data_IF_616226467550
#
_entry.id   IF_616226467550
#
_cell.length_a   1.000
_cell.length_b   1.000
_cell.length_c   1.000
_cell.angle_alpha   90.00
_cell.angle_beta   90.00
_cell.angle_gamma   90.00
#
_symmetry.space_group_name_H-M   'P 1'
#
loop_
_entity.id
_entity.type
_entity.pdbx_description
1 polymer ?
#
# COMPACT_ATOMS: atom_id res chain seq x y z
N UNK A 1 -18.60 10.06 34.55
CA UNK A 1 -17.66 10.83 33.95
C UNK A 1 -18.13 10.42 32.22
N UNK A 2 -18.27 12.23 32.09
CA UNK A 2 -19.21 11.94 30.53
C UNK A 2 -17.65 12.47 29.88
N UNK A 3 -17.59 11.75 28.54
CA UNK A 3 -16.64 12.30 27.59
C UNK A 3 -17.21 13.23 26.28
N UNK A 4 -17.37 14.21 26.25
CA UNK A 4 -17.82 15.33 25.26
C UNK A 4 -17.48 15.00 23.94
N UNK A 5 -18.26 14.46 23.16
CA UNK A 5 -18.66 14.64 21.71
C UNK A 5 -18.37 16.11 21.05
N UNK A 6 -17.11 16.66 20.82
CA UNK A 6 -17.27 17.78 20.10
C UNK A 6 -17.73 17.22 18.44
N UNK A 7 -18.97 17.83 18.15
CA UNK A 7 -19.54 17.86 17.08
C UNK A 7 -19.17 18.59 16.45
N UNK A 8 -18.36 19.39 15.48
CA UNK A 8 -18.31 20.87 14.82
C UNK A 8 -18.91 20.52 13.43
N UNK A 9 -20.50 21.24 13.81
CA UNK A 9 -21.31 21.89 12.57
C UNK A 9 -21.15 22.63 12.01
N UNK A 10 -20.14 22.76 10.75
CA UNK A 10 -19.75 24.01 10.27
C UNK A 10 -21.41 24.24 8.88
N UNK A 11 -22.18 25.07 9.53
CA UNK A 11 -23.08 25.72 8.92
C UNK A 11 -22.68 26.73 7.93
N UNK A 12 -22.92 26.19 6.28
CA UNK A 12 -22.37 27.25 5.42
C UNK A 12 -23.93 27.65 5.20
N UNK A 13 -23.38 29.49 5.78
CA UNK A 13 -24.14 29.73 5.35
C UNK A 13 -23.90 30.79 3.63
N UNK A 14 -24.92 30.09 2.71
CA UNK A 14 -24.79 30.14 1.38
C UNK A 14 -25.65 32.19 1.28
N UNK A 15 -24.43 32.95 1.15
CA UNK A 15 -24.82 34.30 1.04
C UNK A 15 -25.29 33.99 -1.01
N UNK A 16 -26.29 33.78 -1.30
CA UNK A 16 -27.05 34.14 -2.36
C UNK A 16 -26.29 35.45 -2.95
N UNK A 17 -25.67 34.83 -4.07
CA UNK A 17 -24.78 36.06 -4.98
C UNK A 17 -25.67 35.54 -6.63
N UNK A 18 -26.53 36.90 -7.53
CA UNK A 18 -26.92 36.49 -8.42
C UNK A 18 -25.93 36.51 -9.34
N UNK A 19 -25.41 35.63 -9.89
CA UNK A 19 -24.28 36.21 -11.50
C UNK A 19 -22.98 35.86 -11.54
N UNK A 20 -22.96 34.61 -10.71
CA UNK A 20 -21.38 33.56 -11.08
C UNK A 20 -21.39 32.87 -12.05
N UNK A 21 -21.28 32.72 -12.78
CA UNK A 21 -21.15 31.77 -14.22
C UNK A 21 -20.10 30.04 -13.33
N UNK A 22 -20.81 29.39 -13.28
CA UNK A 22 -20.24 27.95 -13.05
C UNK A 22 -19.08 27.75 -13.55
N UNK A 23 -17.78 27.50 -13.25
CA UNK A 23 -16.51 27.22 -13.49
C UNK A 23 -16.48 25.83 -13.15
N UNK A 24 -16.99 24.87 -13.83
CA UNK A 24 -16.84 23.30 -13.23
C UNK A 24 -15.30 23.20 -14.21
N UNK A 25 -14.65 23.56 -15.11
CA UNK A 25 -13.33 22.97 -15.82
C UNK A 25 -12.13 23.25 -14.63
N UNK A 26 -11.99 24.18 -13.62
CA UNK A 26 -10.95 24.48 -13.34
C UNK A 26 -10.42 23.32 -12.44
N UNK A 27 -11.45 23.48 -11.49
CA UNK A 27 -11.20 22.00 -10.61
C UNK A 27 -10.91 20.77 -11.18
N UNK A 28 -11.94 20.33 -12.02
CA UNK A 28 -11.39 18.81 -13.17
C UNK A 28 -10.18 18.91 -14.04
N UNK A 29 -9.81 20.20 -14.31
CA UNK A 29 -8.53 20.69 -15.10
C UNK A 29 -7.41 20.30 -14.07
N UNK A 30 -7.46 20.79 -13.06
CA UNK A 30 -5.91 21.03 -12.07
C UNK A 30 -5.80 19.24 -11.07
N UNK A 31 -7.37 18.51 -11.36
CA UNK A 31 -7.18 17.18 -10.66
C UNK A 31 -6.68 16.21 -12.09
N UNK A 32 -6.69 16.22 -13.16
CA UNK A 32 -6.27 15.77 -14.27
C UNK A 32 -4.56 16.32 -14.56
N UNK A 33 -4.29 17.34 -14.03
CA UNK A 33 -3.10 17.41 -14.37
C UNK A 33 -1.99 17.03 -13.09
N UNK A 34 -2.56 17.10 -11.43
CA UNK A 34 -2.15 16.46 -10.41
C UNK A 34 -1.79 14.89 -11.30
N UNK A 35 -2.87 14.66 -11.42
CA UNK A 35 -3.18 13.25 -11.96
C UNK A 35 -1.82 12.90 -12.43
N UNK A 36 -1.49 13.33 -13.95
CA UNK A 36 -0.45 13.25 -14.88
C UNK A 36 0.84 13.42 -13.82
N UNK A 37 1.07 14.27 -13.66
CA UNK A 37 2.10 14.36 -12.64
C UNK A 37 2.36 13.06 -11.71
N UNK A 38 1.60 13.32 -10.98
CA UNK A 38 1.71 11.67 -9.70
C UNK A 38 2.12 10.81 -10.73
N UNK A 39 1.59 10.37 -11.75
CA UNK A 39 1.90 8.93 -12.54
C UNK A 39 3.12 9.34 -13.25
N UNK A 40 3.87 10.58 -13.58
CA UNK A 40 5.21 10.64 -14.33
C UNK A 40 6.09 10.48 -13.10
N UNK A 41 5.99 11.08 -12.11
CA UNK A 41 6.19 10.66 -10.65
C UNK A 41 7.15 9.05 -10.18
N UNK A 42 6.10 9.07 -10.79
CA UNK A 42 5.46 7.53 -9.82
C UNK A 42 6.50 6.75 -11.05
N UNK A 43 6.56 6.57 -12.33
CA UNK A 43 7.24 6.13 -13.53
C UNK A 43 8.60 6.50 -13.46
N UNK A 44 9.12 7.83 -13.23
CA UNK A 44 10.85 8.09 -13.02
C UNK A 44 11.35 7.37 -11.91
N UNK A 45 10.28 6.97 -10.65
CA UNK A 45 10.71 6.61 -9.21
C UNK A 45 10.88 4.85 -9.80
N UNK A 46 10.06 4.37 -10.52
CA UNK A 46 10.28 3.22 -11.25
C UNK A 46 11.53 2.79 -12.15
N UNK A 47 11.96 3.58 -12.67
CA UNK A 47 13.41 3.63 -13.62
C UNK A 47 14.82 3.84 -12.71
N UNK A 48 14.42 4.48 -11.28
CA UNK A 48 15.10 4.65 -10.69
C UNK A 48 15.22 3.73 -8.80
N UNK A 49 14.49 2.20 -9.77
CA UNK A 49 14.15 1.79 -8.53
C UNK A 49 15.37 0.87 -7.97
N UNK A 50 16.29 0.77 -8.60
CA UNK A 50 17.95 0.87 -7.86
C UNK A 50 18.31 0.77 -7.03
N UNK A 51 18.15 2.59 -7.30
CA UNK A 51 18.42 3.42 -6.09
C UNK A 51 17.69 3.36 -4.61
N UNK A 52 16.27 2.53 -4.53
CA UNK A 52 15.85 2.32 -3.39
C UNK A 52 16.26 0.89 -2.98
N UNK A 53 17.61 0.09 -3.22
CA UNK A 53 18.19 -0.87 -2.72
C UNK A 53 18.56 -0.42 -1.11
N UNK A 54 18.42 -1.30 -0.25
CA UNK A 54 19.07 -0.77 1.21
C UNK A 54 20.54 -1.20 1.39
N UNK A 55 21.19 -2.43 0.04
CA UNK A 55 22.25 -2.39 0.05
C UNK A 55 22.51 -2.75 -1.31
N UNK A 56 23.75 -2.70 -1.85
CA UNK A 56 24.58 -3.20 -3.14
C UNK A 56 24.47 -1.84 -4.22
N UNK A 57 25.18 -1.98 -5.32
CA UNK A 57 25.68 -1.50 -6.43
C UNK A 57 24.64 -0.45 -6.41
N UNK A 58 24.89 0.86 -6.58
CA UNK A 58 23.66 2.32 -6.85
C UNK A 58 22.73 1.99 -5.41
N UNK A 59 22.60 1.46 -4.34
CA UNK A 59 21.42 1.59 -3.73
C UNK A 59 22.21 2.93 -2.72
N UNK A 60 20.74 3.46 -2.83
CA UNK A 60 21.01 4.98 -1.99
C UNK A 60 19.49 5.17 -1.38
N UNK A 61 18.79 3.97 -0.27
CA UNK A 61 17.76 4.19 0.04
C UNK A 61 17.75 5.26 1.38
N UNK A 62 18.76 4.85 2.20
CA UNK A 62 19.26 6.42 3.10
C UNK A 62 19.31 7.34 3.08
N UNK A 63 19.61 7.32 1.73
CA UNK A 63 19.72 8.99 1.51
C UNK A 63 18.39 9.38 0.77
N UNK A 64 17.77 8.26 0.44
CA UNK A 64 16.01 9.02 0.11
C UNK A 64 15.29 9.21 0.87
N UNK A 65 15.61 7.72 1.44
CA UNK A 65 14.20 7.77 2.82
C UNK A 65 15.18 6.77 4.02
N UNK A 66 15.88 7.53 4.63
CA UNK A 66 16.23 6.88 6.16
C UNK A 66 14.81 6.56 6.91
N UNK A 67 14.31 6.87 6.94
CA UNK A 67 12.61 6.03 7.37
C UNK A 67 12.08 5.08 6.99
N UNK A 68 12.10 5.07 5.60
CA UNK A 68 12.00 3.31 4.94
C UNK A 68 12.97 2.35 5.04
N UNK A 69 14.25 3.22 4.67
CA UNK A 69 15.51 1.69 5.16
C UNK A 69 15.12 1.38 6.74
N UNK A 70 15.01 1.83 7.91
CA UNK A 70 14.73 1.50 8.98
C UNK A 70 13.73 0.54 9.28
N UNK A 71 12.52 1.01 8.56
CA UNK A 71 10.97 0.27 8.76
C UNK A 71 11.73 -1.44 7.84
N UNK A 72 12.40 -1.35 6.98
CA UNK A 72 12.42 -2.47 5.94
C UNK A 72 14.01 -3.40 6.92
N UNK A 73 14.73 -2.46 7.45
CA UNK A 73 15.96 -2.97 8.30
C UNK A 73 15.16 -4.15 9.76
N UNK A 74 14.08 -3.35 10.30
CA UNK A 74 12.88 -4.03 11.14
C UNK A 74 12.11 -5.37 10.80
N UNK A 75 11.59 -4.54 9.70
CA UNK A 75 11.34 -6.25 8.93
C UNK A 75 12.12 -7.05 8.82
N UNK A 76 13.51 -7.11 7.75
CA UNK A 76 14.40 -8.33 7.79
C UNK A 76 15.12 -8.68 8.74
N UNK A 77 15.55 -8.07 9.87
CA UNK A 77 16.11 -8.22 11.07
C UNK A 77 15.32 -9.14 11.56
N UNK A 78 14.07 -9.55 11.36
CA UNK A 78 12.93 -10.37 12.53
C UNK A 78 13.20 -11.40 11.71
N UNK A 79 13.34 -11.38 10.60
CA UNK A 79 13.14 -12.81 9.47
C UNK A 79 14.48 -13.36 10.21
N UNK A 80 15.57 -12.53 10.06
CA UNK A 80 16.70 -13.37 10.15
C UNK A 80 17.17 -13.57 11.71
N UNK A 81 16.61 -12.85 12.77
CA UNK A 81 17.11 -13.87 14.51
C UNK A 81 15.74 -14.62 14.45
N UNK A 82 15.80 -15.95 13.67
CA UNK A 82 15.76 -16.98 14.62
C UNK A 82 16.25 -18.19 15.24
N UNK A 83 16.22 -17.37 16.73
CA UNK A 83 16.60 -18.30 17.48
C UNK A 83 15.11 -18.74 17.93
N UNK A 84 15.00 -20.22 17.77
CA UNK A 84 13.89 -20.81 17.87
C UNK A 84 13.08 -20.36 18.50
N UNK A 85 12.50 -19.57 19.21
CA UNK A 85 11.33 -18.86 20.65
C UNK A 85 10.33 -17.62 20.37
N UNK A 86 10.89 -17.03 18.92
CA UNK A 86 10.22 -16.21 18.29
C UNK A 86 9.44 -16.67 17.53
N UNK A 87 8.52 -16.65 17.00
CA UNK A 87 7.74 -17.17 15.71
C UNK A 87 7.62 -16.03 15.00
N UNK A 88 8.09 -15.85 13.91
CA UNK A 88 8.37 -14.87 12.60
C UNK A 88 6.55 -14.17 12.47
N UNK A 89 6.16 -13.15 12.97
CA UNK A 89 5.21 -12.44 13.40
C UNK A 89 4.76 -12.06 11.79
N UNK A 90 3.87 -11.78 11.32
CA UNK A 90 3.28 -10.63 10.57
C UNK A 90 3.61 -9.14 10.53
N UNK A 91 3.92 -8.52 10.21
CA UNK A 91 4.22 -6.97 10.25
C UNK A 91 3.18 -5.91 9.73
N UNK A 92 2.56 -5.38 10.46
CA UNK A 92 1.63 -4.35 10.10
C UNK A 92 2.62 -3.00 9.53
N UNK A 93 2.41 -2.50 8.84
CA UNK A 93 2.99 -1.00 8.29
C UNK A 93 1.84 -0.12 7.74
N UNK A 94 1.84 0.96 8.45
CA UNK A 94 0.44 1.72 8.32
C UNK A 94 0.66 3.43 7.73
N UNK A 95 0.06 4.09 6.74
CA UNK A 95 0.34 5.43 5.99
C UNK A 95 -0.81 5.73 6.28
N UNK A 96 -1.07 7.36 6.39
CA UNK A 96 -2.48 8.05 5.66
C UNK A 96 -2.27 8.52 4.76
N UNK A 97 -0.68 8.28 3.81
CA UNK A 97 -0.79 8.78 2.65
C UNK A 97 -0.26 7.71 1.32
N UNK A 98 -1.16 7.41 0.42
CA UNK A 98 -1.40 6.75 -0.02
C UNK A 98 -0.65 6.33 -1.12
N UNK A 99 -0.11 7.89 -1.79
CA UNK A 99 0.76 7.89 -2.89
C UNK A 99 2.03 8.47 -2.88
N UNK A 100 2.88 9.09 -3.42
CA UNK A 100 4.37 9.81 -3.22
C UNK A 100 4.58 9.53 -2.44
N UNK A 101 4.37 9.96 -1.34
CA UNK A 101 4.73 9.99 0.00
C UNK A 101 4.58 8.89 1.07
N UNK A 102 3.85 7.35 0.64
CA UNK A 102 3.53 6.82 1.35
C UNK A 102 3.34 5.06 0.78
N UNK A 103 2.54 4.92 0.96
CA UNK A 103 2.23 3.12 0.92
C UNK A 103 2.73 2.65 -0.58
N UNK A 104 2.66 4.05 -1.54
CA UNK A 104 2.96 3.14 -2.84
C UNK A 104 4.68 3.41 -2.89
N UNK A 105 5.38 4.19 -2.58
CA UNK A 105 6.90 4.33 -2.60
C UNK A 105 7.36 2.86 -1.33
N UNK A 106 6.41 3.24 -0.44
CA UNK A 106 7.42 1.77 0.12
C UNK A 106 6.90 0.61 -0.41
N UNK A 107 5.95 0.48 -1.20
CA UNK A 107 5.51 -1.26 -1.81
C UNK A 107 6.87 -0.67 -2.76
N UNK A 108 7.67 0.05 -4.29
CA UNK A 108 8.17 0.19 -4.78
C UNK A 108 9.62 -0.43 -3.67
N UNK A 109 9.75 0.19 -2.61
CA UNK A 109 11.43 -0.27 -1.49
C UNK A 109 10.98 -1.74 -1.44
N UNK A 110 9.95 -1.89 -0.57
CA UNK A 110 9.87 -3.60 -0.96
C UNK A 110 10.24 -4.82 -2.15
N UNK A 111 9.83 -4.14 -3.24
CA UNK A 111 9.69 -5.14 -4.51
C UNK A 111 11.56 -4.97 -4.77
N UNK A 112 11.76 -3.61 -4.63
CA UNK A 112 13.55 -2.99 -4.89
C UNK A 112 14.43 -4.47 -4.19
N UNK A 113 13.70 -4.66 -2.55
CA UNK A 113 14.76 -5.31 -1.86
C UNK A 113 13.99 -6.54 -1.84
N UNK A 114 13.48 -7.50 -3.23
CA UNK A 114 13.26 -8.59 -3.15
C UNK A 114 11.83 -9.16 -2.76
N UNK A 115 11.04 -8.21 -2.29
CA UNK A 115 9.73 -8.78 -1.62
C UNK A 115 8.71 -9.06 -3.09
N UNK A 116 7.76 -9.52 -2.74
CA UNK A 116 6.61 -10.03 -4.13
C UNK A 116 5.33 -9.24 -3.27
N UNK A 117 4.03 -8.90 -4.08
CA UNK A 117 3.01 -8.76 -3.90
C UNK A 117 2.15 -9.85 -4.10
N UNK A 118 1.94 -10.18 -2.65
CA UNK A 118 0.74 -11.33 -2.60
C UNK A 118 -0.37 -10.51 -3.47
N UNK A 119 -1.13 -10.90 -4.26
CA UNK A 119 -2.31 -10.82 -5.54
C UNK A 119 -3.45 -12.11 -5.18
N UNK A 120 -4.53 -11.87 -4.94
CA UNK A 120 -5.59 -13.03 -5.58
C UNK A 120 -6.47 -12.31 -6.54
N UNK A 121 -7.17 -12.71 -7.36
CA UNK A 121 -7.84 -12.72 -8.50
C UNK A 121 -9.02 -13.59 -8.68
N UNK A 122 -10.09 -12.72 -9.33
CA UNK A 122 -11.64 -13.76 -9.31
C UNK A 122 -11.46 -14.35 -11.02
N UNK A 123 -11.55 -15.04 -11.34
CA UNK A 123 -11.31 -16.02 -12.94
C UNK A 123 -12.41 -16.35 -12.67
N UNK A 124 -14.00 -16.71 -13.91
CA UNK A 124 -14.59 -17.44 -13.91
C UNK A 124 -15.17 -17.24 -12.84
N UNK A 125 -15.27 -16.37 -11.69
CA UNK A 125 -16.12 -16.48 -10.81
C UNK A 125 -15.49 -17.24 -9.50
N UNK A 126 -14.39 -17.68 -9.47
CA UNK A 126 -13.48 -18.22 -8.34
C UNK A 126 -11.83 -18.02 -8.36
N UNK A 127 -11.70 -17.88 -6.86
CA UNK A 127 -10.91 -16.77 -6.56
C UNK A 127 -9.77 -17.36 -6.63
N UNK A 128 -8.61 -17.26 -7.06
CA UNK A 128 -7.45 -17.90 -7.17
C UNK A 128 -6.14 -17.22 -6.84
N UNK A 129 -5.28 -17.50 -6.41
CA UNK A 129 -3.43 -16.76 -6.32
C UNK A 129 -3.69 -16.45 -7.59
N UNK A 130 -3.02 -15.04 -7.65
CA UNK A 130 -2.69 -14.39 -9.02
C UNK A 130 -1.48 -13.78 -8.86
N UNK A 131 -0.64 -15.14 -8.73
CA UNK A 131 1.21 -14.69 -8.54
C UNK A 131 1.92 -15.76 -9.77
N UNK A 132 2.82 -15.08 -10.38
CA UNK A 132 4.10 -16.41 -10.81
C UNK A 132 4.85 -16.84 -10.47
N UNK A 133 5.29 -17.93 -10.16
CA UNK A 133 6.02 -18.82 -9.24
C UNK A 133 7.13 -18.44 -8.77
N UNK A 134 8.01 -17.83 -9.64
CA UNK A 134 9.31 -17.32 -8.96
C UNK A 134 8.88 -15.95 -7.70
N UNK A 135 7.90 -14.99 -8.07
CA UNK A 135 7.29 -14.71 -6.65
C UNK A 135 6.60 -15.06 -5.76
N UNK A 136 6.26 -16.47 -5.73
CA UNK A 136 5.83 -17.71 -4.49
C UNK A 136 6.95 -17.74 -3.36
N UNK A 137 8.04 -17.70 -4.34
CA UNK A 137 9.11 -18.17 -3.61
C UNK A 137 9.73 -17.10 -2.68
N UNK A 138 9.17 -15.80 -3.12
CA UNK A 138 9.79 -14.21 -1.93
C UNK A 138 8.83 -14.25 -0.99
N UNK A 139 9.46 -13.44 -0.32
CA UNK A 139 8.78 -12.80 1.05
C UNK A 139 7.77 -11.71 0.61
N UNK A 140 6.32 -12.19 0.94
CA UNK A 140 5.18 -11.46 -0.10
C UNK A 140 4.81 -10.23 0.93
N UNK A 141 4.15 -9.37 0.66
CA UNK A 141 3.67 -8.01 1.50
C UNK A 141 2.03 -8.26 0.94
N UNK A 142 1.15 -7.73 1.50
CA UNK A 142 -0.08 -7.34 1.02
C UNK A 142 -0.49 -5.97 1.14
N UNK A 143 -1.36 -5.47 -0.10
CA UNK A 143 -1.44 -3.85 0.03
C UNK A 143 -2.63 -4.10 0.31
N UNK A 144 -3.52 -3.33 1.62
CA UNK A 144 -4.80 -2.85 2.12
C UNK A 144 -4.99 -1.65 1.76
N UNK A 145 -5.93 -1.18 0.81
CA UNK A 145 -6.26 0.16 0.54
C UNK A 145 -7.98 0.20 0.46
N UNK A 146 -7.96 1.30 0.00
CA UNK A 146 -9.91 1.69 -0.43
C UNK A 146 -9.79 1.03 -1.20
N UNK A 147 -9.60 0.86 -2.60
CA UNK A 147 -9.73 0.31 -3.93
C UNK A 147 -9.75 -0.85 -4.31
N UNK A 148 -9.58 -2.08 -3.17
CA UNK A 148 -9.75 -3.32 -3.78
C UNK A 148 -11.43 -4.02 -2.99
N UNK A 149 -11.59 -4.94 -3.58
CA UNK A 149 -13.09 -4.91 -3.50
C UNK A 149 -13.29 -5.64 -2.29
N UNK A 150 -14.64 -5.70 -1.63
CA UNK A 150 -15.01 -5.96 -0.32
C UNK A 150 -14.72 -7.66 0.37
N UNK A 151 -15.05 -8.38 -0.66
CA UNK A 151 -14.98 -9.53 -1.02
C UNK A 151 -13.44 -10.15 -0.51
N UNK A 152 -12.35 -9.59 -1.74
CA UNK A 152 -11.09 -9.82 -1.61
C UNK A 152 -10.20 -8.98 -0.16
N UNK A 153 -10.70 -8.05 -0.07
CA UNK A 153 -10.28 -7.56 1.45
C UNK A 153 -10.03 -8.62 2.64
N UNK A 154 -11.65 -9.06 2.57
CA UNK A 154 -11.81 -10.03 3.68
C UNK A 154 -10.62 -11.40 3.40
N UNK A 155 -10.85 -12.19 2.06
CA UNK A 155 -10.08 -12.67 1.66
C UNK A 155 -8.48 -12.73 2.38
N UNK A 156 -7.78 -11.69 1.82
CA UNK A 156 -6.50 -10.52 2.59
C UNK A 156 -6.54 -11.10 3.50
N UNK A 157 -7.26 -10.33 3.85
CA UNK A 157 -7.27 -10.41 5.68
C UNK A 157 -6.74 -11.42 6.21
N UNK A 158 -8.01 -12.50 5.78
CA UNK A 158 -7.84 -14.38 6.46
C UNK A 158 -6.31 -14.53 6.24
N UNK A 159 -5.83 -14.33 4.51
CA UNK A 159 -4.37 -14.78 4.91
C UNK A 159 -3.82 -14.33 5.43
N UNK A 160 -3.57 -12.73 5.88
CA UNK A 160 -2.49 -12.25 6.76
C UNK A 160 -2.52 -12.58 7.99
N UNK A 161 -3.85 -13.38 8.42
CA UNK A 161 -4.29 -13.97 10.19
C UNK A 161 -3.36 -15.41 9.97
N UNK A 162 -3.65 -15.65 8.63
CA UNK A 162 -3.07 -17.63 8.79
C UNK A 162 -4.45 -17.98 8.96
N UNK A 163 -5.72 -17.52 8.67
CA UNK A 163 -6.93 -18.06 8.78
C UNK A 163 -7.26 -18.92 7.69
N UNK A 164 -6.00 -19.92 7.18
CA UNK A 164 -6.93 -20.54 6.17
C UNK A 164 -8.08 -21.21 5.99
N UNK A 165 -8.78 -21.91 7.37
CA UNK A 165 -9.83 -22.53 7.41
C UNK A 165 -10.97 -22.01 7.04
N UNK A 166 -11.20 -20.77 6.83
CA UNK A 166 -12.15 -19.95 7.02
C UNK A 166 -11.84 -19.63 4.92
N UNK A 167 -11.14 -20.40 4.23
CA UNK A 167 -11.08 -19.59 2.86
C UNK A 167 -11.29 -20.93 1.90
N UNK A 168 -12.11 -20.12 0.65
CA UNK A 168 -11.88 -21.42 -0.10
C UNK A 168 -10.65 -22.04 -0.56
N UNK A 169 -11.71 -23.37 -0.95
CA UNK A 169 -10.13 -24.56 -1.03
C UNK A 169 -9.50 -24.25 -2.08
N UNK A 170 -9.61 -23.25 -3.09
CA UNK A 170 -8.77 -22.76 -4.21
C UNK A 170 -7.82 -21.61 -3.93
N UNK A 171 -8.29 -21.21 -2.72
CA UNK A 171 -6.56 -20.04 -1.52
C UNK A 171 -6.03 -21.14 -0.53
N UNK A 172 -6.81 -21.90 -0.65
CA UNK A 172 -5.70 -22.99 0.32
C UNK A 172 -4.67 -23.75 -0.54
N UNK A 173 -3.93 -23.73 0.27
CA UNK A 173 -2.20 -24.65 -0.24
C UNK A 173 -1.62 -25.09 1.28
#
# INVERSE_FOLDING_TARGET
>A
IDSDEVVVNIENDRLSNPGSMSTPDIEEFEDKSYKDRLKETLDEIELAKHELLVAGEGGRLNEHSPKFEKILKNINNQVVNTDSTTSDGTHLVYSFFNNVEGLNIFRMVLEANGYARFKIGLDNGIWKIDMNKEDLQKPCYILYSGNEKTEEKEYLKLIFNSEWDKLPDTLRK
#
